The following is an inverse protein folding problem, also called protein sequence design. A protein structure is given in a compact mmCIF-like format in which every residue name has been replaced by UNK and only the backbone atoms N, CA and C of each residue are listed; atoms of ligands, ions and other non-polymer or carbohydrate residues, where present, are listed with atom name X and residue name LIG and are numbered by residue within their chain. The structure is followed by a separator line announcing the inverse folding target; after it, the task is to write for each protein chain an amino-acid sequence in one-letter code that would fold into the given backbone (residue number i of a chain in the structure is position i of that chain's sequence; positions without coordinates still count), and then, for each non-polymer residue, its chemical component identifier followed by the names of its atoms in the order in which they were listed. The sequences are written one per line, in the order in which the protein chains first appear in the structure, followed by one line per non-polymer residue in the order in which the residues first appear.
data_IF_250655488669
#
_entry.id   IF_250655488669
#
_cell.length_a   1.000
_cell.length_b   1.000
_cell.length_c   1.000
_cell.angle_alpha   90.00
_cell.angle_beta   90.00
_cell.angle_gamma   90.00
#
_symmetry.space_group_name_H-M   'P 1'
#
loop_
_entity.id
_entity.type
_entity.pdbx_description
1 polymer ?
#
# COMPACT_ATOMS: atom_id res chain seq x y z
N UNK A 1 52.13 -12.48 -34.93
CA UNK A 1 51.07 -12.09 -33.94
C UNK A 1 50.81 -12.39 -32.68
N UNK A 2 51.18 -11.40 -32.12
CA UNK A 2 51.50 -11.19 -30.71
C UNK A 2 50.70 -9.73 -29.78
N UNK A 3 50.65 -9.13 -30.31
CA UNK A 3 49.88 -7.73 -29.93
C UNK A 3 48.20 -7.58 -29.22
N UNK A 4 47.23 -8.86 -30.08
CA UNK A 4 45.96 -8.87 -29.92
C UNK A 4 45.99 -9.00 -28.48
N UNK A 5 46.02 -10.17 -27.79
CA UNK A 5 45.96 -10.58 -26.85
C UNK A 5 45.96 -9.64 -25.20
N UNK A 6 47.12 -8.97 -25.67
CA UNK A 6 47.55 -8.04 -24.18
C UNK A 6 46.65 -6.75 -24.08
N UNK A 7 46.06 -6.03 -25.55
CA UNK A 7 45.43 -5.37 -25.52
C UNK A 7 43.87 -5.82 -25.20
N UNK A 8 43.58 -6.77 -24.86
CA UNK A 8 42.37 -7.47 -24.81
C UNK A 8 42.29 -7.80 -23.65
N UNK A 9 43.30 -8.18 -22.92
CA UNK A 9 43.50 -8.36 -21.26
C UNK A 9 43.43 -7.10 -20.79
N UNK A 10 44.31 -5.98 -21.05
CA UNK A 10 44.06 -4.32 -20.25
C UNK A 10 42.86 -3.96 -20.45
N UNK A 11 42.13 -4.42 -21.70
CA UNK A 11 40.61 -3.80 -21.68
C UNK A 11 39.79 -4.96 -20.54
N UNK A 12 40.09 -6.44 -20.91
CA UNK A 12 39.29 -6.77 -19.73
C UNK A 12 39.82 -6.02 -17.93
N UNK A 13 40.72 -6.28 -17.78
CA UNK A 13 41.51 -5.58 -16.27
C UNK A 13 40.66 -4.57 -16.10
N UNK A 14 40.84 -3.41 -17.01
CA UNK A 14 40.12 -1.77 -16.85
C UNK A 14 38.43 -2.32 -17.09
N UNK A 15 37.37 -3.14 -17.20
CA UNK A 15 36.41 -3.93 -17.02
C UNK A 15 36.31 -4.29 -15.93
N UNK A 16 37.51 -4.96 -15.78
CA UNK A 16 36.66 -5.59 -14.11
C UNK A 16 37.07 -4.62 -12.93
N UNK A 17 37.70 -3.73 -13.12
CA UNK A 17 37.70 -2.16 -12.11
C UNK A 17 37.03 -1.87 -12.00
N UNK A 18 36.21 -1.37 -13.08
CA UNK A 18 35.06 0.00 -13.27
C UNK A 18 33.81 -1.46 -12.70
N UNK A 19 33.77 -2.63 -12.61
CA UNK A 19 32.29 -3.69 -12.82
C UNK A 19 32.56 -3.70 -11.14
N UNK A 20 34.04 -3.73 -10.30
CA UNK A 20 34.24 -4.10 -9.10
C UNK A 20 33.74 -2.51 -8.17
N UNK A 21 33.77 -1.79 -8.92
CA UNK A 21 33.67 -0.39 -8.39
C UNK A 21 32.31 -0.03 -8.40
N UNK A 22 31.24 -0.35 -9.54
CA UNK A 22 30.37 -0.02 -9.38
C UNK A 22 29.54 -1.12 -9.17
N UNK A 23 29.48 -2.16 -8.40
CA UNK A 23 29.54 -3.24 -7.60
C UNK A 23 29.50 -3.06 -5.99
N UNK A 24 30.45 -2.08 -5.79
CA UNK A 24 30.23 -1.51 -4.13
C UNK A 24 29.90 -0.90 -4.03
N UNK A 25 29.38 0.22 -5.13
CA UNK A 25 28.68 1.35 -4.87
C UNK A 25 27.33 0.67 -5.04
N UNK A 26 26.87 -0.22 -5.99
CA UNK A 26 25.34 -0.49 -5.79
C UNK A 26 25.10 -1.50 -4.88
N UNK A 27 26.20 -2.17 -4.03
CA UNK A 27 26.12 -2.43 -2.99
C UNK A 27 24.99 -1.44 -1.62
N UNK A 28 26.31 -0.79 -1.54
CA UNK A 28 26.08 0.58 -0.52
C UNK A 28 24.90 0.88 -0.48
N UNK A 29 24.22 1.66 -1.91
CA UNK A 29 23.57 2.15 -2.17
C UNK A 29 21.66 1.81 -2.03
N UNK A 30 22.05 -0.29 -2.88
CA UNK A 30 20.84 -1.16 -2.65
C UNK A 30 20.48 -1.22 -0.87
N UNK A 31 22.05 -1.50 -0.11
CA UNK A 31 21.25 -1.63 1.66
C UNK A 31 21.15 -0.60 2.32
N UNK A 32 21.50 0.74 1.19
CA UNK A 32 20.97 2.09 2.20
C UNK A 32 19.58 1.94 2.09
N UNK A 33 19.26 2.00 0.40
CA UNK A 33 18.12 2.65 0.05
C UNK A 33 17.08 1.25 0.32
N UNK A 34 17.60 -0.39 0.86
CA UNK A 34 16.38 -0.93 1.04
C UNK A 34 16.34 -0.76 2.48
N UNK A 35 17.55 -0.44 3.27
CA UNK A 35 17.29 -0.38 4.81
C UNK A 35 16.09 0.83 5.00
N UNK A 36 16.44 1.89 4.31
CA UNK A 36 15.31 3.27 4.35
C UNK A 36 14.22 3.03 4.14
N UNK A 37 13.64 2.07 2.88
CA UNK A 37 12.66 1.62 2.92
C UNK A 37 12.16 0.55 3.71
N UNK A 38 12.80 -0.59 3.83
CA UNK A 38 12.52 -1.30 5.35
C UNK A 38 11.88 -0.35 6.59
N UNK A 39 12.75 0.39 7.21
CA UNK A 39 12.71 1.31 8.23
C UNK A 39 11.59 1.98 8.40
N UNK A 40 11.36 2.59 7.07
CA UNK A 40 9.94 3.05 7.13
C UNK A 40 8.64 2.33 6.89
N UNK A 41 9.10 1.07 6.40
CA UNK A 41 7.67 0.30 6.19
C UNK A 41 7.59 -0.37 7.65
N UNK A 42 9.12 -0.56 8.59
CA UNK A 42 8.50 -1.05 9.98
C UNK A 42 8.33 -0.36 11.21
N UNK A 43 8.30 0.92 10.78
CA UNK A 43 7.81 1.97 11.81
C UNK A 43 6.43 2.27 11.61
N UNK A 44 5.99 2.25 10.15
CA UNK A 44 4.72 2.21 9.52
C UNK A 44 3.72 0.96 10.27
N UNK A 45 4.05 0.10 10.47
CA UNK A 45 3.76 -1.20 10.26
C UNK A 45 3.32 -1.74 11.83
N UNK A 46 4.58 -1.16 12.50
CA UNK A 46 4.69 -0.66 14.37
C UNK A 46 3.86 -0.07 14.65
N UNK A 47 3.46 1.09 14.05
CA UNK A 47 2.19 2.61 14.47
C UNK A 47 1.17 1.81 14.15
N UNK A 48 0.89 1.16 13.14
CA UNK A 48 -0.03 0.20 12.50
C UNK A 48 -0.58 -0.74 13.58
N UNK A 49 -0.23 -1.28 14.05
CA UNK A 49 -0.07 -2.64 15.06
C UNK A 49 -0.52 -2.14 16.58
N UNK A 50 0.03 -0.51 16.59
CA UNK A 50 -0.75 -0.03 18.03
C UNK A 50 -2.01 0.71 17.95
N UNK A 51 -1.92 1.30 16.61
CA UNK A 51 -3.40 1.87 16.20
C UNK A 51 -4.47 0.72 16.63
N UNK A 52 -4.15 -0.29 15.64
CA UNK A 52 -5.52 -1.54 15.77
C UNK A 52 -5.65 -1.93 16.79
N UNK A 53 -4.34 -2.35 17.93
CA UNK A 53 -4.60 -2.68 19.31
C UNK A 53 -5.40 -1.59 20.09
N UNK A 54 -5.45 -0.30 20.20
CA UNK A 54 -5.76 0.59 20.50
C UNK A 54 -6.93 0.51 20.11
N UNK A 55 -7.67 0.58 18.80
CA UNK A 55 -8.70 0.30 18.25
C UNK A 55 -9.73 -0.66 18.69
N UNK A 56 -8.71 -2.47 18.78
CA UNK A 56 -9.53 -3.14 19.44
C UNK A 56 -9.88 -3.30 20.98
N UNK A 57 -8.95 -2.75 21.60
CA UNK A 57 -9.48 -2.26 23.47
C UNK A 57 -10.73 -1.48 23.31
N UNK A 58 -11.04 -0.20 22.56
CA UNK A 58 -11.92 0.70 22.40
C UNK A 58 -13.49 -0.30 21.94
N UNK A 59 -13.59 -0.97 21.08
CA UNK A 59 -14.18 -1.72 20.63
C UNK A 59 -14.26 -2.54 22.00
N UNK A 60 -13.83 -3.61 22.28
CA UNK A 60 -14.01 -4.29 23.63
C UNK A 60 -14.38 -3.35 24.87
N UNK A 61 -14.02 -2.15 24.98
CA UNK A 61 -14.82 -1.40 25.98
C UNK A 61 -16.33 -0.64 25.70
N UNK A 62 -16.47 -0.34 24.60
CA UNK A 62 -17.78 -0.49 23.81
C UNK A 62 -18.70 -1.84 24.47
N UNK A 63 -18.32 -2.89 23.94
CA UNK A 63 -18.66 -4.19 24.04
C UNK A 63 -19.30 -3.82 25.65
N UNK A 64 -18.15 -3.94 26.58
CA UNK A 64 -18.54 -4.10 27.94
C UNK A 64 -19.53 -2.84 28.39
N UNK A 65 -19.24 -1.68 28.21
CA UNK A 65 -19.95 -0.78 28.34
C UNK A 65 -21.48 -0.34 28.01
N UNK A 66 -21.76 -0.71 26.94
CA UNK A 66 -23.13 -1.27 26.89
C UNK A 66 -23.58 -2.76 27.36
N UNK A 67 -22.69 -3.72 27.40
CA UNK A 67 -22.97 -5.04 27.99
C UNK A 67 -23.92 -4.68 29.44
N UNK A 68 -22.81 -3.94 30.19
CA UNK A 68 -23.45 -3.40 31.62
C UNK A 68 -24.19 -2.84 32.21
N UNK A 69 -24.62 -1.80 31.01
CA UNK A 69 -25.91 -1.00 30.72
C UNK A 69 -27.15 -1.73 30.70
N UNK A 70 -26.70 -2.86 30.13
CA UNK A 70 -27.77 -3.63 30.18
C UNK A 70 -28.04 -5.06 31.15
N UNK A 71 -27.60 -5.00 32.01
CA UNK A 71 -27.15 -5.87 33.08
C UNK A 71 -26.23 -7.18 32.88
N UNK A 72 -26.49 -7.60 32.16
CA UNK A 72 -25.13 -8.91 31.66
C UNK A 72 -24.31 -8.62 29.82
N UNK A 73 -23.48 -9.04 30.28
CA UNK A 73 -21.91 -9.32 29.08
C UNK A 73 -22.16 -10.15 28.19
N UNK A 74 -23.56 -10.80 27.68
CA UNK A 74 -23.82 -11.35 26.60
C UNK A 74 -24.82 -10.41 25.95
N UNK A 75 -25.09 -9.62 26.58
CA UNK A 75 -26.33 -8.52 25.70
C UNK A 75 -25.34 -7.67 24.86
N UNK A 76 -24.31 -7.38 25.63
CA UNK A 76 -23.48 -6.22 24.76
C UNK A 76 -22.87 -6.90 23.30
N UNK A 77 -22.77 -8.23 23.51
CA UNK A 77 -21.86 -9.10 22.27
C UNK A 77 -23.19 -9.21 21.25
N UNK A 78 -24.16 -9.57 21.82
CA UNK A 78 -25.43 -9.40 20.62
C UNK A 78 -25.67 -7.90 20.29
N UNK A 79 -26.06 -7.25 21.15
CA UNK A 79 -25.69 -5.53 20.82
C UNK A 79 -25.04 -4.99 19.75
N UNK A 80 -23.33 -5.58 19.93
CA UNK A 80 -22.94 -5.03 18.71
C UNK A 80 -22.73 -6.17 17.76
N UNK A 81 -23.21 -7.32 17.56
CA UNK A 81 -23.64 -8.27 16.69
C UNK A 81 -24.40 -7.99 15.50
N UNK A 82 -25.98 -7.17 16.31
CA UNK A 82 -27.29 -6.53 15.49
C UNK A 82 -26.49 -5.11 14.89
N UNK A 83 -25.61 -4.31 15.64
CA UNK A 83 -25.32 -3.11 14.95
C UNK A 83 -24.33 -3.56 13.69
N UNK A 84 -23.89 -4.04 14.11
CA UNK A 84 -22.62 -4.92 12.67
C UNK A 84 -23.68 -5.33 11.55
N UNK A 85 -25.09 -6.43 11.95
CA UNK A 85 -25.61 -6.88 10.61
C UNK A 85 -26.80 -5.46 10.21
N UNK A 86 -27.09 -4.31 11.24
CA UNK A 86 -27.75 -3.46 10.77
C UNK A 86 -26.74 -2.70 9.56
N UNK A 87 -25.35 -2.25 10.15
CA UNK A 87 -24.51 -1.55 8.78
C UNK A 87 -24.69 -2.53 7.44
N UNK A 88 -24.34 -3.49 7.38
CA UNK A 88 -24.38 -4.70 6.94
C UNK A 88 -25.55 -4.71 5.34
N UNK A 89 -26.62 -4.59 6.26
CA UNK A 89 -27.78 -4.45 5.54
C UNK A 89 -27.94 -3.15 4.89
N UNK A 90 -27.75 -1.79 5.59
CA UNK A 90 -27.50 -0.26 5.28
C UNK A 90 -26.81 -0.01 4.30
N UNK A 91 -25.53 -1.03 4.21
CA UNK A 91 -24.45 -0.76 3.11
C UNK A 91 -25.10 -1.59 1.71
N UNK A 92 -25.84 -2.58 2.08
CA UNK A 92 -26.22 -3.44 0.84
C UNK A 92 -27.38 -2.97 -0.09
N UNK A 93 -28.21 -1.70 0.94
CA UNK A 93 -29.26 -1.20 0.21
C UNK A 93 -28.47 0.05 -0.46
N UNK A 94 -27.56 0.94 0.45
CA UNK A 94 -27.24 2.20 -0.20
C UNK A 94 -25.89 1.87 -1.38
N UNK A 95 -25.52 0.68 -1.53
CA UNK A 95 -24.53 -0.02 -2.35
C UNK A 95 -24.59 0.90 -3.81
N UNK A 96 -25.97 0.61 -4.22
CA UNK A 96 -26.66 0.71 -5.85
C UNK A 96 -26.13 2.30 -5.75
N UNK A 97 -26.21 3.03 -4.68
CA UNK A 97 -26.54 4.19 -4.87
C UNK A 97 -25.05 5.03 -4.48
N UNK A 98 -24.54 4.61 -3.55
CA UNK A 98 -23.49 5.01 -3.18
C UNK A 98 -21.93 4.54 -3.74
N UNK A 99 -21.77 2.93 -4.26
CA UNK A 99 -21.06 2.86 -5.06
C UNK A 99 -21.18 2.50 -6.37
N UNK A 100 -22.11 2.25 -6.66
CA UNK A 100 -21.94 1.99 -8.27
C UNK A 100 -21.89 3.59 -8.99
N UNK A 101 -22.40 4.48 -8.30
CA UNK A 101 -22.76 5.82 -9.29
C UNK A 101 -21.16 6.43 -9.44
N UNK A 102 -20.38 6.63 -7.99
CA UNK A 102 -19.09 7.03 -8.37
C UNK A 102 -18.14 6.73 -8.73
N UNK A 103 -18.40 5.03 -8.47
CA UNK A 103 -17.16 3.83 -9.25
C UNK A 103 -17.25 3.86 -10.53
N UNK A 104 -18.39 4.38 -11.05
CA UNK A 104 -18.89 4.19 -12.70
C UNK A 104 -17.93 5.32 -13.11
N UNK A 105 -18.45 6.81 -12.55
CA UNK A 105 -18.01 8.03 -13.14
C UNK A 105 -16.53 7.92 -12.98
N UNK A 106 -15.87 7.71 -12.08
CA UNK A 106 -14.59 7.74 -11.72
C UNK A 106 -13.65 6.40 -13.02
N UNK A 107 -14.42 5.71 -13.53
CA UNK A 107 -14.07 4.85 -14.29
C UNK A 107 -14.23 4.99 -15.60
N UNK A 108 -15.29 5.81 -15.91
CA UNK A 108 -15.65 6.81 -17.07
C UNK A 108 -14.84 8.05 -17.05
N UNK A 109 -14.73 8.72 -15.83
CA UNK A 109 -13.94 9.81 -15.60
C UNK A 109 -12.39 9.67 -16.35
N UNK A 110 -11.39 8.38 -16.09
CA UNK A 110 -10.38 7.76 -16.38
C UNK A 110 -10.39 7.37 -17.89
N UNK A 111 -11.35 6.72 -18.16
CA UNK A 111 -11.03 6.19 -19.82
C UNK A 111 -11.09 8.09 -20.72
N UNK A 112 -12.29 8.69 -20.42
CA UNK A 112 -12.85 10.03 -21.50
C UNK A 112 -11.39 10.95 -21.37
N UNK A 113 -10.91 10.57 -20.27
CA UNK A 113 -9.52 11.59 -20.07
C UNK A 113 -8.21 11.26 -20.85
N UNK A 114 -8.24 9.88 -20.98
CA UNK A 114 -7.33 9.05 -21.72
C UNK A 114 -7.66 9.18 -23.48
N UNK A 115 -8.84 9.34 -23.54
CA UNK A 115 -8.73 9.61 -24.87
C UNK A 115 -8.56 10.64 -25.65
N UNK A 116 -9.09 11.71 -24.31
CA UNK A 116 -8.77 13.45 -24.77
C UNK A 116 -7.93 14.13 -25.34
N UNK A 117 -6.48 13.14 -24.11
CA UNK A 117 -5.46 13.38 -25.12
C UNK A 117 -4.88 13.18 -26.42
N UNK A 118 -5.60 12.38 -27.20
CA UNK A 118 -5.78 11.78 -28.74
C UNK A 118 -5.93 13.05 -29.59
N UNK A 119 -7.00 13.76 -29.25
CA UNK A 119 -7.65 14.72 -29.74
C UNK A 119 -7.35 16.10 -29.69
N UNK A 120 -6.24 16.37 -29.20
CA UNK A 120 -6.41 18.22 -28.96
C UNK A 120 -4.35 18.15 -28.86
N UNK A 121 -3.80 17.10 -29.86
CA UNK A 121 -2.15 17.03 -30.61
C UNK A 121 -2.56 17.71 -31.72
N UNK A 122 -3.87 18.07 -32.65
CA UNK A 122 -3.38 18.41 -33.98
C UNK A 122 -3.91 19.76 -34.20
N UNK A 123 -3.55 20.46 -32.91
CA UNK A 123 -4.56 21.97 -33.29
C UNK A 123 -2.98 23.05 -32.67
N UNK A 124 -1.77 22.96 -32.74
CA UNK A 124 -0.96 24.31 -32.86
C UNK A 124 0.39 23.78 -33.87
#
# INVERSE_FOLDING_TARGET
MENNTTTIEKLIEKAEIYSKTTLELCKYEAVYKSADIFSNLAVKLAITIVVVMFLLFVNIGLALFLGDYLGEMYYGFVAIGLFYLFIAILLYIFKDQWIRNPVSNFIISKICNSDSKFCNTDSK
#
